data_IF_858227558850
#
_entry.id   IF_858227558850
#
_cell.length_a   1.000
_cell.length_b   1.000
_cell.length_c   1.000
_cell.angle_alpha   90.00
_cell.angle_beta   90.00
_cell.angle_gamma   90.00
#
_symmetry.space_group_name_H-M   'P 1'
#
loop_
_entity.id
_entity.type
_entity.pdbx_description
1 polymer ?
#
# COMPACT_ATOMS: atom_id res chain seq x y z
N UNK A 1 -42.71 75.84 -31.16
CA UNK A 1 -41.23 75.63 -31.00
C UNK A 1 -41.29 74.30 -30.70
N UNK A 2 -41.54 73.10 -31.09
CA UNK A 2 -41.67 71.73 -30.59
C UNK A 2 -40.09 71.49 -30.29
N UNK A 3 -39.72 70.65 -29.22
CA UNK A 3 -38.27 70.26 -28.98
C UNK A 3 -38.67 68.26 -28.90
N UNK A 4 -38.39 67.58 -29.70
CA UNK A 4 -38.21 65.91 -30.08
C UNK A 4 -37.25 65.81 -29.08
N UNK A 5 -37.57 64.99 -28.31
CA UNK A 5 -36.71 63.94 -27.72
C UNK A 5 -36.52 62.45 -28.37
N UNK A 6 -35.18 62.42 -28.26
CA UNK A 6 -34.37 61.31 -29.23
C UNK A 6 -34.29 60.56 -28.22
N UNK A 7 -35.06 59.12 -27.60
CA UNK A 7 -34.85 58.00 -27.21
C UNK A 7 -33.71 56.90 -27.52
N UNK A 8 -32.72 57.03 -27.20
CA UNK A 8 -31.84 56.50 -27.11
C UNK A 8 -31.82 54.91 -26.65
N UNK A 9 -32.34 53.70 -26.62
CA UNK A 9 -32.92 52.59 -26.71
C UNK A 9 -31.06 51.67 -26.13
N UNK A 10 -30.41 52.09 -25.30
CA UNK A 10 -29.27 50.87 -25.08
C UNK A 10 -29.69 49.42 -25.15
N UNK A 11 -29.76 48.61 -25.92
CA UNK A 11 -29.93 47.41 -26.24
C UNK A 11 -28.55 46.91 -25.67
N UNK A 12 -28.51 46.45 -23.88
CA UNK A 12 -27.86 45.22 -23.33
C UNK A 12 -27.76 43.64 -23.87
N UNK A 13 -26.55 43.47 -24.52
CA UNK A 13 -26.55 42.61 -24.99
C UNK A 13 -25.83 41.16 -23.76
N UNK A 14 -26.19 40.83 -23.05
CA UNK A 14 -25.91 40.09 -21.97
C UNK A 14 -24.88 38.55 -22.81
N UNK A 15 -23.90 38.80 -22.83
CA UNK A 15 -22.56 37.27 -23.40
C UNK A 15 -22.71 36.54 -22.02
N UNK A 16 -23.46 34.87 -22.23
CA UNK A 16 -23.59 34.00 -21.22
C UNK A 16 -21.73 33.36 -21.69
N UNK A 17 -21.37 33.41 -20.93
CA UNK A 17 -20.39 32.58 -20.74
C UNK A 17 -20.49 31.39 -20.14
N UNK A 18 -20.28 29.95 -20.54
CA UNK A 18 -20.95 28.98 -20.34
C UNK A 18 -19.15 28.72 -19.95
N UNK A 19 -18.60 28.71 -18.97
CA UNK A 19 -17.71 27.87 -18.62
C UNK A 19 -17.75 26.42 -18.87
N UNK A 20 -17.25 25.61 -19.44
CA UNK A 20 -17.10 24.45 -19.22
C UNK A 20 -16.13 24.02 -18.25
N UNK A 21 -15.96 23.90 -17.32
CA UNK A 21 -15.18 22.82 -16.77
C UNK A 21 -14.78 21.13 -16.72
N UNK A 22 -13.73 21.14 -17.76
CA UNK A 22 -13.54 19.94 -18.10
C UNK A 22 -13.04 19.26 -16.74
N UNK A 23 -13.40 18.14 -16.40
CA UNK A 23 -13.52 17.59 -15.54
C UNK A 23 -12.36 16.59 -15.97
N UNK A 24 -10.50 16.98 -15.65
CA UNK A 24 -10.07 16.13 -15.63
C UNK A 24 -9.76 14.66 -14.69
N UNK A 25 -10.53 13.59 -15.84
CA UNK A 25 -10.89 12.12 -14.89
C UNK A 25 -8.85 11.71 -14.86
N UNK A 26 -8.64 11.45 -13.74
CA UNK A 26 -7.26 10.74 -13.62
C UNK A 26 -7.51 9.20 -13.54
N UNK A 27 -7.40 8.86 -15.15
CA UNK A 27 -7.38 7.47 -14.61
C UNK A 27 -6.45 6.47 -13.80
N UNK A 28 -6.77 5.23 -13.13
CA UNK A 28 -6.37 4.60 -12.28
C UNK A 28 -5.04 3.77 -12.97
N UNK A 29 -3.71 4.56 -12.68
CA UNK A 29 -2.77 3.75 -13.82
C UNK A 29 -2.47 2.40 -14.18
N UNK A 30 -1.98 1.90 -15.26
CA UNK A 30 -2.74 0.24 -15.34
C UNK A 30 -2.00 -0.54 -14.79
N UNK A 31 -2.86 -1.85 -14.22
CA UNK A 31 -2.14 -3.00 -13.23
C UNK A 31 -1.12 -3.69 -13.34
N UNK A 32 -0.49 -3.27 -14.97
CA UNK A 32 1.05 -3.72 -14.60
C UNK A 32 1.87 -2.58 -13.87
N UNK A 33 1.53 -1.39 -13.79
CA UNK A 33 2.23 -0.40 -13.53
C UNK A 33 2.34 -0.38 -11.91
N UNK A 34 1.24 -1.17 -10.97
CA UNK A 34 1.56 -1.51 -9.62
C UNK A 34 2.39 -2.80 -9.71
N UNK A 35 2.87 -3.59 -10.05
CA UNK A 35 3.79 -4.37 -10.01
C UNK A 35 5.20 -3.95 -9.39
N UNK A 36 6.06 -3.24 -9.68
CA UNK A 36 7.12 -2.67 -9.18
C UNK A 36 7.49 -1.97 -8.01
N UNK A 37 6.17 -1.07 -7.76
CA UNK A 37 5.69 -0.36 -6.58
C UNK A 37 5.57 -1.37 -5.15
N UNK A 38 4.36 -2.35 -5.97
CA UNK A 38 4.26 -3.54 -5.19
C UNK A 38 5.23 -4.22 -4.32
N UNK A 39 6.38 -4.81 -4.97
CA UNK A 39 7.82 -5.45 -5.00
C UNK A 39 8.40 -4.51 -3.49
N UNK A 40 8.53 -3.19 -4.35
CA UNK A 40 9.23 -2.20 -3.57
C UNK A 40 8.58 -1.83 -2.05
N UNK A 41 7.08 -1.86 -1.49
CA UNK A 41 6.59 -1.96 -0.33
C UNK A 41 6.68 -3.09 0.10
N UNK A 42 6.77 -3.94 -0.03
CA UNK A 42 7.08 -5.39 0.41
C UNK A 42 8.26 -5.75 1.05
N UNK A 43 9.30 -5.33 0.09
CA UNK A 43 10.68 -4.93 0.22
C UNK A 43 10.94 -4.56 1.67
N UNK A 44 10.49 -2.99 1.89
CA UNK A 44 10.70 -2.22 2.80
C UNK A 44 9.72 -2.46 3.91
N UNK A 45 8.85 -3.66 4.19
CA UNK A 45 7.91 -4.12 5.22
C UNK A 45 8.37 -5.32 5.61
N UNK A 46 9.53 -6.34 4.63
CA UNK A 46 10.67 -7.60 5.16
C UNK A 46 11.93 -6.31 5.62
N UNK A 47 12.24 -5.24 4.80
CA UNK A 47 13.48 -4.87 5.37
C UNK A 47 12.98 -4.16 7.23
N UNK A 48 11.96 -3.65 7.28
CA UNK A 48 11.74 -3.25 8.64
C UNK A 48 11.57 -4.12 9.90
N UNK A 49 10.88 -5.36 9.41
CA UNK A 49 10.39 -6.37 10.53
C UNK A 49 12.32 -7.23 10.38
N UNK A 50 12.70 -7.02 9.64
CA UNK A 50 14.25 -7.93 9.88
C UNK A 50 14.94 -6.65 10.55
N UNK A 51 15.20 -5.43 10.80
CA UNK A 51 15.60 -4.44 11.45
C UNK A 51 15.21 -4.59 12.57
N UNK A 52 13.66 -4.57 13.39
CA UNK A 52 13.37 -5.93 14.37
C UNK A 52 13.97 -6.89 14.91
N UNK A 53 14.26 -7.59 14.38
CA UNK A 53 14.66 -9.11 14.43
C UNK A 53 16.45 -8.69 15.00
N UNK A 54 16.95 -8.28 14.44
CA UNK A 54 17.93 -8.01 14.34
C UNK A 54 18.42 -7.03 15.45
N UNK A 55 17.71 -6.09 15.91
CA UNK A 55 17.32 -5.31 17.58
C UNK A 55 17.43 -6.17 18.46
N UNK A 56 16.64 -7.48 18.37
CA UNK A 56 15.96 -8.43 19.43
C UNK A 56 17.10 -9.43 19.47
N UNK A 57 18.47 -9.25 18.40
CA UNK A 57 19.51 -10.62 18.28
C UNK A 57 20.66 -9.71 19.20
N UNK A 58 20.96 -8.54 19.17
CA UNK A 58 21.37 -7.61 20.09
C UNK A 58 21.42 -7.66 21.62
N UNK A 59 20.71 -8.02 21.82
CA UNK A 59 19.79 -8.31 23.36
C UNK A 59 20.16 -6.86 23.95
N UNK A 60 20.33 -5.44 23.48
CA UNK A 60 19.84 -4.12 23.79
C UNK A 60 18.70 -3.80 22.67
N UNK A 61 17.67 -3.43 22.67
CA UNK A 61 16.60 -2.82 22.45
C UNK A 61 16.67 -1.77 21.80
N UNK A 62 17.06 -0.70 20.84
CA UNK A 62 17.02 0.81 20.91
C UNK A 62 15.59 0.45 20.04
N UNK A 63 14.57 1.00 21.02
CA UNK A 63 12.93 1.06 21.19
C UNK A 63 12.67 2.40 20.49
N UNK A 64 13.24 3.40 20.62
CA UNK A 64 12.73 4.67 19.64
C UNK A 64 13.08 5.09 18.59
N UNK A 65 14.59 4.59 18.19
CA UNK A 65 15.21 4.92 16.96
C UNK A 65 15.10 3.42 16.05
N UNK A 66 14.77 2.36 16.27
CA UNK A 66 14.69 1.36 15.47
C UNK A 66 13.27 0.41 15.59
N UNK A 67 12.82 0.42 17.16
CA UNK A 67 11.97 -0.54 16.78
C UNK A 67 10.44 0.25 16.70
N UNK A 68 10.35 1.04 17.01
CA UNK A 68 8.92 1.98 17.18
C UNK A 68 8.88 1.96 15.57
N UNK A 69 9.77 2.76 14.91
CA UNK A 69 9.53 3.45 13.34
C UNK A 69 9.42 2.24 12.66
N UNK A 70 10.27 0.87 12.72
CA UNK A 70 10.13 -0.26 11.74
C UNK A 70 8.62 -0.72 12.11
N UNK A 71 8.15 -0.83 13.24
CA UNK A 71 6.93 -1.38 13.79
C UNK A 71 5.69 -0.44 12.84
N UNK A 72 6.07 0.87 12.80
CA UNK A 72 5.14 1.60 12.43
C UNK A 72 5.03 1.36 10.83
N UNK A 73 6.43 1.53 10.28
CA UNK A 73 6.70 1.19 8.64
C UNK A 73 5.83 0.02 8.56
N UNK A 74 6.17 -1.52 9.26
CA UNK A 74 5.30 -2.92 9.25
C UNK A 74 3.92 -2.75 9.00
N UNK A 75 3.25 -1.97 10.06
CA UNK A 75 1.62 -1.89 10.18
C UNK A 75 1.30 -0.82 8.87
N UNK A 76 2.01 0.37 8.35
CA UNK A 76 1.58 1.52 7.42
C UNK A 76 1.29 0.77 6.63
N UNK A 77 2.25 -0.58 5.69
CA UNK A 77 2.67 -1.20 4.86
C UNK A 77 1.26 -2.27 4.81
N UNK A 78 0.83 -2.69 5.64
CA UNK A 78 0.04 -3.74 5.69
C UNK A 78 -1.11 -2.95 5.66
N UNK A 79 -1.81 -2.30 5.71
CA UNK A 79 -3.15 -1.36 5.84
C UNK A 79 -3.86 -1.26 4.35
N UNK A 80 -2.39 -1.42 3.29
CA UNK A 80 -3.00 -1.36 1.53
C UNK A 80 -2.54 -2.45 1.05
N UNK A 81 -1.88 -3.60 1.93
CA UNK A 81 -1.26 -5.37 1.05
C UNK A 81 -2.71 -5.40 -0.32
N UNK A 82 -3.74 -5.46 0.72
CA UNK A 82 -4.68 -5.89 -0.49
C UNK A 82 -4.88 -4.95 -1.50
N UNK A 83 -4.77 -3.44 -1.60
CA UNK A 83 -4.94 -2.68 -2.88
C UNK A 83 -3.84 -3.04 -3.52
N UNK A 84 -2.56 -3.85 -3.88
CA UNK A 84 -1.27 -3.49 -4.53
C UNK A 84 -1.71 -4.66 -5.45
N UNK A 85 -2.90 -5.81 -5.57
CA UNK A 85 -2.78 -6.91 -6.30
C UNK A 85 -4.41 -6.70 -7.64
N UNK A 86 -4.08 -5.02 -8.17
CA UNK A 86 -5.10 -5.20 -8.62
C UNK A 86 -5.32 -5.99 -9.82
N UNK A 87 -6.70 -6.66 -10.28
CA UNK A 87 -6.88 -8.00 -11.36
C UNK A 87 -5.85 -7.13 -12.30
N UNK A 88 -5.26 -8.08 -13.29
CA UNK A 88 -4.33 -7.71 -14.52
C UNK A 88 -3.04 -7.65 -14.36
N UNK A 89 -2.30 -7.20 -12.61
CA UNK A 89 -0.86 -7.28 -11.96
C UNK A 89 -0.80 -8.84 -11.72
N UNK A 90 -0.87 -9.88 -12.16
CA UNK A 90 -0.03 -10.90 -12.45
C UNK A 90 0.82 -11.39 -13.72
N UNK A 91 1.19 -12.69 -13.71
CA UNK A 91 1.75 -13.07 -14.48
C UNK A 91 1.74 -12.67 -16.12
N UNK A 92 0.24 -12.28 -16.21
CA UNK A 92 -0.27 -11.73 -17.48
C UNK A 92 0.07 -10.49 -18.18
N UNK A 93 0.67 -9.81 -17.05
CA UNK A 93 0.83 -8.63 -17.23
C UNK A 93 2.05 -8.19 -18.28
N UNK A 94 2.73 -9.46 -18.30
CA UNK A 94 4.33 -9.65 -19.23
C UNK A 94 5.07 -8.85 -18.78
N UNK A 95 5.33 -8.06 -17.14
CA UNK A 95 6.27 -7.58 -15.70
C UNK A 95 6.81 -8.60 -15.40
N UNK A 96 7.92 -8.65 -14.96
CA UNK A 96 8.60 -9.24 -13.93
C UNK A 96 7.75 -9.51 -12.82
N UNK A 97 7.13 -10.32 -12.31
CA UNK A 97 6.48 -10.64 -11.10
C UNK A 97 6.78 -11.99 -10.43
N UNK A 98 6.80 -12.16 -9.12
CA UNK A 98 6.62 -13.68 -8.26
C UNK A 98 5.44 -13.73 -7.85
N UNK A 99 4.61 -12.96 -7.32
CA UNK A 99 2.99 -12.96 -7.61
C UNK A 99 2.27 -14.08 -8.07
N UNK A 100 1.86 -15.40 -7.89
CA UNK A 100 1.37 -16.61 -8.54
C UNK A 100 -0.06 -16.12 -9.06
N UNK A 101 -0.62 -16.67 -10.23
CA UNK A 101 -1.80 -16.58 -10.65
C UNK A 101 -3.11 -16.84 -9.01
N UNK A 102 -2.71 -17.87 -8.50
CA UNK A 102 -3.57 -18.01 -7.26
C UNK A 102 -3.99 -17.44 -6.20
N UNK A 103 -2.86 -16.24 -6.83
CA UNK A 103 -3.79 -15.06 -6.05
C UNK A 103 -5.10 -14.54 -6.24
N UNK A 104 -5.35 -14.63 -7.63
CA UNK A 104 -6.29 -13.98 -8.07
C UNK A 104 -7.69 -15.21 -8.13
N UNK A 105 -6.92 -16.38 -8.18
CA UNK A 105 -8.06 -17.41 -8.38
C UNK A 105 -8.18 -17.59 -7.19
N UNK A 106 -7.89 -17.69 -5.77
CA UNK A 106 -8.41 -17.42 -4.58
C UNK A 106 -8.13 -16.12 -3.88
N UNK A 107 -9.17 -15.22 -4.28
CA UNK A 107 -8.82 -13.55 -3.36
C UNK A 107 -9.56 -13.81 -2.56
N UNK A 108 -10.50 -14.71 -1.75
CA UNK A 108 -11.42 -14.37 -0.84
C UNK A 108 -10.23 -15.23 0.40
N UNK A 109 -9.08 -15.96 0.56
CA UNK A 109 -8.22 -16.37 0.99
C UNK A 109 -7.19 -15.64 1.18
N UNK A 110 -6.50 -15.15 -0.02
CA UNK A 110 -5.70 -13.90 -0.28
C UNK A 110 -5.39 -12.93 0.98
N UNK A 111 -7.14 -12.41 0.62
CA UNK A 111 -8.18 -11.56 1.65
C UNK A 111 -7.68 -11.78 3.26
N UNK A 112 -8.46 -13.34 3.20
CA UNK A 112 -8.33 -13.57 4.76
C UNK A 112 -6.66 -13.59 5.47
N UNK A 113 -5.48 -13.84 4.47
CA UNK A 113 -4.02 -13.92 4.84
C UNK A 113 -3.13 -12.31 5.28
N UNK A 114 -4.07 -11.22 3.81
CA UNK A 114 -3.68 -9.91 4.05
C UNK A 114 -4.77 -8.91 5.49
N UNK A 115 -5.95 -9.47 6.09
CA UNK A 115 -6.57 -9.25 7.11
C UNK A 115 -5.70 -9.98 8.49
N UNK A 116 -5.28 -10.82 8.30
CA UNK A 116 -4.90 -11.33 9.18
C UNK A 116 -3.19 -10.74 9.28
N UNK A 117 -2.21 -10.45 8.52
CA UNK A 117 -1.00 -9.55 8.39
C UNK A 117 -1.24 -8.34 9.36
N UNK A 118 -2.86 -7.58 8.60
CA UNK A 118 -2.94 -5.95 9.37
C UNK A 118 -3.06 -6.44 10.94
N UNK A 119 -3.85 -7.64 11.37
CA UNK A 119 -4.26 -7.37 12.71
C UNK A 119 -2.57 -7.99 13.63
N UNK A 120 -2.10 -8.86 13.22
CA UNK A 120 -0.49 -9.08 13.64
C UNK A 120 0.16 -7.66 13.35
N UNK A 121 0.44 -6.79 12.53
CA UNK A 121 1.17 -5.50 12.35
C UNK A 121 0.97 -4.24 13.41
N UNK A 122 -0.29 -4.29 13.82
CA UNK A 122 -1.34 -3.60 14.57
C UNK A 122 -0.85 -3.82 15.94
N UNK A 123 -1.05 -5.20 16.64
CA UNK A 123 -0.21 -5.91 17.50
C UNK A 123 1.18 -5.72 17.53
N UNK A 124 1.91 -5.44 17.00
CA UNK A 124 3.14 -5.28 16.81
C UNK A 124 3.60 -4.45 17.31
N UNK A 125 2.88 -2.87 16.40
CA UNK A 125 3.20 -1.36 17.02
C UNK A 125 2.65 -1.29 18.36
N UNK A 126 1.84 -2.17 18.83
CA UNK A 126 1.25 -1.80 20.59
C UNK A 126 2.19 -2.48 21.45
N UNK A 127 2.94 -3.55 21.07
CA UNK A 127 3.88 -4.13 21.82
C UNK A 127 4.67 -3.26 21.88
N UNK A 128 5.74 -2.70 20.45
CA UNK A 128 6.72 -1.64 20.38
C UNK A 128 6.71 -0.25 21.10
N UNK A 129 5.85 0.33 21.05
CA UNK A 129 5.18 1.22 22.20
C UNK A 129 4.53 1.24 22.99
N UNK A 130 4.13 -0.03 23.81
CA UNK A 130 4.72 -0.14 25.44
C UNK A 130 6.16 -0.97 25.41
N UNK A 131 6.97 -1.29 25.03
CA UNK A 131 8.10 -1.34 25.27
C UNK A 131 8.66 -2.73 25.62
N UNK A 132 7.24 -3.64 25.30
CA UNK A 132 7.12 -4.71 25.46
C UNK A 132 8.42 -6.13 25.05
N UNK A 133 9.66 -6.13 25.62
CA UNK A 133 10.39 -7.01 25.10
C UNK A 133 10.03 -8.44 24.58
N UNK A 134 8.98 -8.83 26.13
CA UNK A 134 8.88 -10.07 25.51
C UNK A 134 7.68 -10.63 24.15
N UNK A 135 6.27 -9.86 24.49
CA UNK A 135 5.52 -9.35 23.66
C UNK A 135 5.99 -8.83 22.08
N UNK A 136 6.76 -8.37 22.18
CA UNK A 136 8.18 -7.63 20.90
C UNK A 136 8.61 -8.79 20.58
N UNK A 137 9.31 -10.25 21.16
CA UNK A 137 10.26 -11.46 20.54
C UNK A 137 8.60 -12.09 20.05
N UNK A 138 7.65 -12.25 20.74
CA UNK A 138 6.55 -13.41 20.38
C UNK A 138 5.96 -12.60 18.99
N UNK A 139 5.72 -11.59 19.10
CA UNK A 139 4.69 -11.16 17.85
C UNK A 139 5.91 -10.80 16.35
N UNK A 140 6.96 -10.93 17.08
CA UNK A 140 7.88 -11.13 15.72
C UNK A 140 8.09 -12.32 15.20
N UNK A 141 7.70 -13.47 15.98
CA UNK A 141 7.65 -14.60 15.49
C UNK A 141 5.94 -14.79 14.67
N UNK A 142 4.91 -14.26 15.55
CA UNK A 142 3.40 -14.53 15.01
C UNK A 142 4.05 -13.86 13.67
N UNK A 143 4.44 -12.44 13.20
CA UNK A 143 4.10 -11.93 12.05
C UNK A 143 5.26 -13.02 10.46
N UNK A 144 6.03 -13.52 11.17
CA UNK A 144 6.86 -14.42 10.57
C UNK A 144 6.23 -15.51 10.12
N UNK A 145 5.51 -15.94 10.79
CA UNK A 145 4.51 -17.21 10.89
C UNK A 145 3.38 -16.48 9.53
N UNK A 146 2.93 -15.39 9.81
CA UNK A 146 1.69 -15.10 8.61
C UNK A 146 2.29 -14.75 7.88
N UNK A 147 3.77 -13.97 7.40
CA UNK A 147 4.37 -14.01 6.42
C UNK A 147 4.02 -15.33 5.44
N UNK A 148 5.08 -16.35 6.35
CA UNK A 148 5.43 -17.55 5.68
C UNK A 148 3.98 -18.19 4.53
N UNK A 149 2.70 -18.15 5.92
CA UNK A 149 0.95 -18.83 5.37
C UNK A 149 0.98 -17.87 4.00
N UNK A 150 1.05 -16.84 4.22
CA UNK A 150 0.84 -16.16 2.39
C UNK A 150 1.99 -16.26 1.63
N UNK A 151 3.18 -16.22 2.32
CA UNK A 151 4.19 -16.72 0.31
C UNK A 151 4.10 -17.91 0.22
N UNK A 152 3.87 -19.19 1.33
CA UNK A 152 3.64 -20.38 0.41
C UNK A 152 3.07 -20.57 -0.63
N UNK A 153 1.59 -20.24 -0.89
CA UNK A 153 0.64 -19.94 -2.19
C UNK A 153 0.50 -19.26 -2.97
N UNK A 154 1.22 -18.11 -2.36
CA UNK A 154 0.65 -16.89 -3.31
C UNK A 154 2.32 -16.21 -3.82
N UNK A 155 3.44 -16.85 -3.57
CA UNK A 155 4.71 -16.35 -3.87
C UNK A 155 5.41 -17.30 -4.97
N UNK A 156 5.85 -17.29 -6.13
CA UNK A 156 6.85 -18.33 -6.69
C UNK A 156 8.11 -18.29 -5.95
N UNK A 157 8.31 -19.68 -6.18
CA UNK A 157 9.46 -20.16 -5.34
C UNK A 157 11.26 -19.07 -5.84
N UNK A 158 10.51 -18.97 -7.30
CA UNK A 158 12.02 -18.39 -8.11
C UNK A 158 12.23 -16.99 -7.21
N UNK A 159 11.50 -16.51 -6.54
CA UNK A 159 12.07 -15.45 -5.44
C UNK A 159 13.46 -15.65 -4.78
N UNK A 160 13.32 -16.73 -3.97
CA UNK A 160 14.71 -16.85 -3.66
C UNK A 160 15.61 -16.84 -4.05
N UNK A 161 15.58 -17.58 -5.31
CA UNK A 161 16.58 -17.98 -6.31
C UNK A 161 17.33 -16.89 -6.82
N UNK A 162 16.07 -15.96 -6.65
CA UNK A 162 16.97 -14.45 -7.51
C UNK A 162 17.42 -13.26 -6.73
N UNK A 163 17.29 -14.04 -5.20
CA UNK A 163 17.58 -13.02 -4.08
C UNK A 163 18.36 -13.44 -3.07
N UNK A 164 19.20 -14.82 -3.25
CA UNK A 164 19.98 -15.74 -2.38
C UNK A 164 21.56 -15.26 -3.01
N UNK A 165 21.89 -13.76 -2.94
CA UNK A 165 23.08 -13.30 -3.18
C UNK A 165 23.76 -12.53 -1.73
#
# INVERSE_FOLDING_TARGET
>A
MSMSAFRIRCVAVAALFVATAATVAFADPPPAAQIKPRQDKLRDMGGALKAITDEIKKGRIDWDNAVIPNAQTVKDRSVYILNWFPKGSGPEAHVKTYALPAIWQKFDDFTKQGKQLQADAAKLQQVANAKDEAGLKAQVQTIGKTCKACHDPYRSPDYEKDNEE
#
